data_IF_439564797507
#
_entry.id   IF_439564797507
#
_cell.length_a   1.000
_cell.length_b   1.000
_cell.length_c   1.000
_cell.angle_alpha   90.00
_cell.angle_beta   90.00
_cell.angle_gamma   90.00
#
_symmetry.space_group_name_H-M   'P 1'
#
loop_
_entity.id
_entity.type
_entity.pdbx_description
1 polymer ?
#
# COMPACT_ATOMS: atom_id res chain seq x y z
N UNK A 1 -27.85 5.56 -2.06
CA UNK A 1 -27.26 5.24 -3.37
C UNK A 1 -27.19 4.02 -3.27
N UNK A 2 -28.17 3.02 -4.40
CA UNK A 2 -28.58 1.72 -3.85
C UNK A 2 -27.86 0.97 -4.65
N UNK A 3 -28.17 1.73 -6.29
CA UNK A 3 -28.40 0.85 -7.74
C UNK A 3 -27.63 1.72 -8.62
N UNK A 4 -26.89 0.56 -9.82
CA UNK A 4 -26.24 1.58 -10.65
C UNK A 4 -26.57 2.65 -11.34
N UNK A 5 -27.94 2.82 -10.96
CA UNK A 5 -28.70 3.73 -11.84
C UNK A 5 -28.25 5.36 -11.04
N UNK A 6 -28.54 4.86 -9.79
CA UNK A 6 -28.40 5.77 -8.60
C UNK A 6 -26.74 6.47 -8.94
N UNK A 7 -25.69 5.57 -8.73
CA UNK A 7 -24.53 6.14 -8.68
C UNK A 7 -24.28 6.88 -10.49
N UNK A 8 -24.61 6.46 -11.74
CA UNK A 8 -24.57 7.07 -12.66
C UNK A 8 -25.39 8.54 -13.02
N UNK A 9 -26.59 8.59 -12.29
CA UNK A 9 -27.58 9.77 -12.23
C UNK A 9 -26.43 10.61 -11.20
N UNK A 10 -25.86 10.01 -10.31
CA UNK A 10 -24.85 11.45 -9.34
C UNK A 10 -24.12 11.55 -9.96
N UNK A 11 -23.14 10.60 -10.36
CA UNK A 11 -22.02 11.25 -11.53
C UNK A 11 -22.09 11.99 -12.26
N UNK A 12 -23.39 12.13 -13.18
CA UNK A 12 -23.85 12.67 -14.28
C UNK A 12 -24.29 14.22 -13.85
N UNK A 13 -25.56 14.44 -12.62
CA UNK A 13 -25.46 15.75 -12.07
C UNK A 13 -24.18 16.56 -11.17
N UNK A 14 -23.40 15.19 -10.43
CA UNK A 14 -21.69 16.61 -10.36
C UNK A 14 -21.14 17.29 -11.33
N UNK A 15 -20.91 16.36 -12.76
CA UNK A 15 -19.88 17.01 -13.93
C UNK A 15 -20.78 17.95 -14.52
N UNK A 16 -22.12 17.87 -14.69
CA UNK A 16 -22.82 18.66 -15.23
C UNK A 16 -22.97 20.29 -14.04
N UNK A 17 -23.14 20.12 -12.99
CA UNK A 17 -23.22 21.28 -11.83
C UNK A 17 -21.88 21.58 -11.08
N UNK A 18 -20.62 21.48 -11.86
CA UNK A 18 -19.83 21.76 -11.00
C UNK A 18 -19.58 23.54 -10.25
N UNK A 19 -19.94 23.82 -8.97
CA UNK A 19 -20.37 25.67 -8.34
C UNK A 19 -18.23 25.73 -8.65
N UNK A 20 -18.33 26.68 -8.89
CA UNK A 20 -16.16 27.68 -9.25
C UNK A 20 -15.89 27.48 -8.15
N UNK A 21 -16.43 27.11 -6.59
CA UNK A 21 -15.97 27.24 -5.50
C UNK A 21 -15.74 25.21 -5.36
N UNK A 22 -16.40 24.50 -5.92
CA UNK A 22 -16.05 23.14 -6.01
C UNK A 22 -15.09 22.66 -6.44
N UNK A 23 -14.13 22.34 -5.41
CA UNK A 23 -12.83 21.03 -5.77
C UNK A 23 -12.69 19.50 -6.05
N UNK A 24 -14.61 19.36 -5.78
CA UNK A 24 -14.46 17.88 -5.91
C UNK A 24 -14.77 17.34 -7.09
N UNK A 25 -13.95 16.27 -7.34
CA UNK A 25 -14.46 15.59 -8.69
C UNK A 25 -14.58 14.06 -8.68
N UNK A 26 -16.08 13.91 -8.97
CA UNK A 26 -16.95 13.05 -9.27
C UNK A 26 -16.01 11.51 -10.35
N UNK A 27 -15.61 10.60 -9.67
CA UNK A 27 -15.22 9.74 -10.42
C UNK A 27 -15.41 8.09 -10.11
N UNK A 28 -15.56 7.46 -10.81
CA UNK A 28 -15.95 6.12 -10.36
C UNK A 28 -14.68 4.98 -9.90
N UNK A 29 -15.45 4.88 -8.70
CA UNK A 29 -14.28 3.36 -7.79
C UNK A 29 -14.09 2.04 -8.16
N UNK A 30 -13.75 1.58 -7.51
CA UNK A 30 -13.96 -0.01 -7.73
C UNK A 30 -14.33 -0.42 -6.04
N UNK A 31 -14.98 -0.85 -5.81
CA UNK A 31 -15.45 -1.50 -4.51
C UNK A 31 -15.12 -3.07 -4.44
N UNK A 32 -15.77 -3.97 -5.61
CA UNK A 32 -15.37 -5.06 -5.40
C UNK A 32 -14.40 -5.32 -6.64
N UNK A 33 -14.11 -6.48 -6.12
CA UNK A 33 -13.12 -7.24 -7.47
C UNK A 33 -11.44 -6.50 -7.67
N UNK A 34 -10.82 -7.64 -8.37
CA UNK A 34 -9.29 -7.08 -9.02
C UNK A 34 -9.38 -5.36 -9.34
N UNK A 35 -8.56 -4.57 -9.30
CA UNK A 35 -8.53 -3.68 -9.74
C UNK A 35 -8.12 -3.49 -11.45
N UNK A 36 -7.18 -4.31 -11.66
CA UNK A 36 -7.11 -4.60 -12.97
C UNK A 36 -7.82 -5.34 -14.05
N UNK A 37 -8.89 -5.42 -13.50
CA UNK A 37 -10.61 -6.11 -13.89
C UNK A 37 -11.37 -4.88 -14.07
N UNK A 38 -11.07 -3.75 -13.20
CA UNK A 38 -12.07 -2.95 -13.42
C UNK A 38 -11.62 -1.37 -14.88
N UNK A 39 -12.70 -1.49 -15.57
CA UNK A 39 -12.30 0.04 -16.45
C UNK A 39 -13.01 1.09 -15.37
N UNK A 40 -12.34 2.59 -15.30
CA UNK A 40 -12.60 3.47 -14.41
C UNK A 40 -13.00 4.66 -15.42
N UNK A 41 -13.17 4.70 -16.55
CA UNK A 41 -14.08 5.57 -17.20
C UNK A 41 -15.46 5.04 -17.30
N UNK A 42 -15.98 3.87 -17.18
CA UNK A 42 -17.29 3.12 -17.53
C UNK A 42 -17.56 2.95 -16.15
N UNK A 43 -17.13 2.72 -15.00
CA UNK A 43 -17.21 1.96 -13.66
C UNK A 43 -17.61 0.76 -14.22
N UNK A 44 -17.04 -0.07 -15.05
CA UNK A 44 -17.46 -1.87 -15.21
C UNK A 44 -16.28 -2.33 -14.58
N UNK A 45 -16.35 -3.60 -14.12
CA UNK A 45 -15.45 -4.33 -14.08
C UNK A 45 -15.69 -5.81 -14.74
N UNK A 46 -14.72 -6.44 -15.71
CA UNK A 46 -14.73 -7.66 -16.11
C UNK A 46 -13.71 -8.54 -15.59
N UNK A 47 -14.53 -9.66 -14.63
CA UNK A 47 -13.90 -10.54 -13.68
C UNK A 47 -13.70 -11.68 -14.06
N UNK A 48 -13.01 -12.28 -14.17
CA UNK A 48 -12.68 -13.88 -14.34
C UNK A 48 -13.47 -14.42 -13.22
N UNK A 49 -13.67 -15.81 -13.35
CA UNK A 49 -14.19 -16.18 -12.01
C UNK A 49 -13.25 -16.77 -11.51
N UNK A 50 -12.11 -17.36 -11.61
CA UNK A 50 -11.28 -18.00 -11.13
C UNK A 50 -9.88 -16.70 -10.29
N UNK A 51 -10.61 -15.63 -10.41
CA UNK A 51 -9.64 -14.54 -9.87
C UNK A 51 -10.27 -14.22 -8.79
N UNK A 52 -11.75 -14.74 -8.43
CA UNK A 52 -12.27 -14.29 -7.69
C UNK A 52 -11.63 -15.26 -6.22
N UNK A 53 -11.71 -14.61 -4.34
CA UNK A 53 -11.58 -15.26 -4.01
C UNK A 53 -12.84 -16.04 -3.01
N UNK A 54 -12.54 -16.85 -2.30
CA UNK A 54 -13.93 -17.57 -1.57
C UNK A 54 -14.96 -16.57 -0.85
N UNK A 55 -14.23 -15.58 -0.27
CA UNK A 55 -15.05 -14.19 0.26
C UNK A 55 -15.74 -13.95 -0.66
N UNK A 56 -15.31 -13.54 -1.68
CA UNK A 56 -15.83 -12.44 -2.94
C UNK A 56 -16.92 -13.23 -3.41
N UNK A 57 -17.05 -14.39 -3.45
CA UNK A 57 -18.02 -15.71 -4.21
C UNK A 57 -19.38 -15.57 -3.23
N UNK A 58 -18.78 -15.81 -1.75
CA UNK A 58 -19.78 -15.53 -0.95
C UNK A 58 -20.70 -14.21 -1.21
N UNK A 59 -20.16 -13.32 -0.90
CA UNK A 59 -20.57 -12.14 -1.02
C UNK A 59 -21.26 -11.69 -2.31
N UNK A 60 -21.16 -12.38 -3.61
CA UNK A 60 -21.74 -12.45 -4.72
C UNK A 60 -23.09 -13.26 -4.32
N UNK A 61 -23.08 -14.17 -3.91
CA UNK A 61 -24.16 -14.97 -3.65
C UNK A 61 -24.97 -14.70 -2.86
N UNK A 62 -24.72 -14.27 -1.51
CA UNK A 62 -25.53 -13.40 -0.23
C UNK A 62 -25.74 -12.05 -0.06
N UNK A 63 -25.28 -11.24 -0.74
CA UNK A 63 -25.12 -9.70 -0.93
C UNK A 63 -27.14 -9.25 -0.66
N UNK A 64 -27.21 -8.51 0.25
CA UNK A 64 -28.22 -7.91 0.53
C UNK A 64 -28.64 -7.26 -0.82
N UNK A 65 -27.88 -6.19 -1.49
CA UNK A 65 -27.83 -5.40 -2.25
C UNK A 65 -26.55 -5.93 -3.57
N UNK A 66 -26.73 -5.97 -4.89
CA UNK A 66 -25.90 -6.27 -5.69
C UNK A 66 -25.73 -8.12 -6.20
N UNK A 67 -24.83 -8.62 -6.42
CA UNK A 67 -24.64 -9.90 -6.72
C UNK A 67 -25.56 -10.82 -7.19
N UNK A 68 -25.22 -11.93 -7.43
CA UNK A 68 -26.50 -12.89 -8.37
C UNK A 68 -27.92 -13.51 -7.57
N UNK A 69 -27.96 -12.80 -6.70
CA UNK A 69 -29.25 -12.83 -5.57
C UNK A 69 -29.25 -14.45 -5.53
N UNK A 70 -28.94 -15.22 -4.71
CA UNK A 70 -28.18 -16.66 -4.82
C UNK A 70 -28.43 -17.33 -5.93
N UNK A 71 -28.19 -16.82 -7.05
CA UNK A 71 -27.95 -18.19 -8.10
C UNK A 71 -26.31 -18.30 -8.61
N UNK A 72 -26.08 -19.59 -8.78
CA UNK A 72 -24.67 -19.85 -8.72
C UNK A 72 -24.22 -19.21 -9.84
N UNK A 73 -22.51 -18.98 -9.61
CA UNK A 73 -21.70 -17.80 -10.47
C UNK A 73 -21.12 -19.05 -11.32
N UNK A 74 -22.06 -18.46 -12.66
CA UNK A 74 -21.62 -18.26 -14.05
C UNK A 74 -21.14 -17.61 -14.70
N UNK A 75 -20.64 -18.15 -15.99
CA UNK A 75 -19.56 -17.17 -17.07
C UNK A 75 -20.60 -16.21 -17.50
N UNK A 76 -20.34 -15.34 -18.04
CA UNK A 76 -21.09 -14.25 -18.60
C UNK A 76 -22.49 -13.56 -18.01
N UNK A 77 -22.46 -13.95 -16.55
CA UNK A 77 -23.10 -13.07 -16.01
C UNK A 77 -22.88 -11.84 -15.58
N UNK A 78 -23.79 -10.87 -15.75
CA UNK A 78 -23.76 -9.59 -14.93
C UNK A 78 -24.89 -9.43 -13.92
N UNK A 79 -23.87 -8.36 -13.07
CA UNK A 79 -24.26 -8.33 -11.60
C UNK A 79 -24.13 -6.86 -11.65
N UNK A 80 -25.23 -5.84 -10.73
CA UNK A 80 -24.66 -5.29 -9.68
C UNK A 80 -23.50 -5.28 -9.06
N UNK A 81 -22.63 -4.30 -7.91
CA UNK A 81 -21.45 -4.33 -7.11
C UNK A 81 -22.34 -4.99 -5.77
N UNK A 82 -21.96 -6.27 -5.59
CA UNK A 82 -22.37 -6.47 -4.30
C UNK A 82 -21.63 -6.07 -2.78
N UNK A 83 -22.53 -6.22 -2.06
CA UNK A 83 -22.01 -5.89 -0.80
C UNK A 83 -20.93 -6.67 -0.23
N UNK A 84 -20.27 -6.22 0.90
CA UNK A 84 -18.97 -6.66 1.04
C UNK A 84 -19.18 -6.94 2.50
N UNK A 85 -18.85 -8.29 3.24
CA UNK A 85 -18.56 -7.83 5.15
C UNK A 85 -17.47 -8.19 5.09
N UNK A 86 -16.66 -6.56 5.85
CA UNK A 86 -15.40 -6.36 6.82
C UNK A 86 -15.53 -7.92 7.77
N UNK A 87 -13.94 -8.22 7.43
CA UNK A 87 -13.89 -9.12 8.91
C UNK A 87 -14.00 -10.39 8.21
N UNK A 88 -14.76 -11.02 7.04
CA UNK A 88 -15.26 -12.17 6.44
C UNK A 88 -14.14 -12.86 5.93
N UNK A 89 -13.31 -12.80 5.18
CA UNK A 89 -12.14 -12.77 4.39
C UNK A 89 -11.48 -11.78 3.88
N UNK A 90 -10.39 -12.38 2.79
CA UNK A 90 -9.61 -11.39 2.13
C UNK A 90 -10.05 -11.16 0.69
N UNK A 91 -10.22 -10.09 0.27
CA UNK A 91 -11.10 -10.11 -0.66
C UNK A 91 -9.95 -9.59 -2.03
N UNK A 92 -10.46 -10.15 -3.39
CA UNK A 92 -9.10 -10.17 -4.57
C UNK A 92 -9.06 -8.68 -4.67
N UNK A 93 -9.89 -7.66 -4.31
CA UNK A 93 -9.79 -6.08 -4.25
C UNK A 93 -8.45 -5.73 -3.29
N UNK A 94 -8.27 -6.56 -2.17
CA UNK A 94 -7.57 -6.37 -0.97
C UNK A 94 -5.89 -6.90 -1.62
N UNK A 95 -5.86 -7.72 -2.46
CA UNK A 95 -4.71 -8.62 -2.74
C UNK A 95 -4.29 -8.02 -4.24
N UNK A 96 -5.18 -7.37 -4.92
CA UNK A 96 -4.74 -6.54 -6.22
C UNK A 96 -3.86 -5.42 -6.04
N UNK A 97 -2.81 -5.59 -6.94
CA UNK A 97 -2.00 -4.70 -7.21
C UNK A 97 -2.49 -3.53 -7.37
N UNK A 98 -2.22 -2.19 -6.51
CA UNK A 98 -2.53 -0.75 -6.97
C UNK A 98 -1.96 -0.20 -8.62
N UNK A 99 -3.16 0.08 -9.14
CA UNK A 99 -2.65 0.69 -10.74
C UNK A 99 -2.09 2.21 -10.17
N UNK A 100 -0.71 2.10 -10.79
CA UNK A 100 0.23 3.48 -10.05
C UNK A 100 -1.04 4.64 -11.02
N UNK A 101 -0.91 5.61 -10.59
CA UNK A 101 -1.58 6.88 -10.93
C UNK A 101 -0.74 7.80 -11.75
N UNK A 102 -0.68 7.12 -12.09
CA UNK A 102 1.00 8.22 -13.65
C UNK A 102 0.65 9.56 -13.25
N UNK A 103 -0.34 10.42 -13.21
CA UNK A 103 -0.77 11.85 -13.10
C UNK A 103 -0.88 12.31 -12.11
N UNK A 104 -0.80 11.64 -10.76
CA UNK A 104 -1.14 11.83 -9.12
C UNK A 104 0.31 12.88 -8.84
N UNK A 105 1.13 12.57 -9.16
CA UNK A 105 2.44 12.56 -8.34
C UNK A 105 3.81 14.26 -8.97
N UNK A 106 3.04 14.96 -10.12
CA UNK A 106 3.07 16.13 -10.12
C UNK A 106 2.25 17.61 -9.26
N UNK A 107 1.26 17.25 -8.59
CA UNK A 107 0.23 18.63 -8.51
C UNK A 107 0.19 18.09 -6.29
N UNK A 108 1.18 17.38 -5.61
CA UNK A 108 1.33 17.02 -4.25
C UNK A 108 1.45 18.54 -4.00
N UNK A 109 0.74 19.46 -3.06
CA UNK A 109 1.78 20.66 -2.43
C UNK A 109 2.99 20.16 -2.01
N UNK A 110 3.99 21.30 -2.89
CA UNK A 110 5.49 21.39 -2.56
C UNK A 110 5.37 22.24 -0.96
N UNK A 111 5.76 21.93 0.07
CA UNK A 111 6.27 22.70 0.86
C UNK A 111 7.21 23.42 0.68
N UNK A 112 7.14 25.39 -0.13
CA UNK A 112 8.25 25.92 0.33
C UNK A 112 9.03 26.37 1.31
N UNK A 113 9.65 25.12 2.41
CA UNK A 113 10.61 25.45 2.79
C UNK A 113 11.99 25.70 2.39
N UNK A 114 12.40 26.86 1.73
CA UNK A 114 13.82 27.44 1.26
C UNK A 114 14.58 26.92 2.42
N UNK A 115 15.92 25.71 1.62
CA UNK A 115 17.19 26.02 2.46
C UNK A 115 17.10 27.50 2.90
N UNK A 116 17.92 27.93 3.52
CA UNK A 116 18.74 29.27 3.67
C UNK A 116 20.30 28.75 3.02
N UNK A 117 20.36 29.58 1.56
CA UNK A 117 21.96 29.14 1.56
C UNK A 117 22.89 29.55 2.25
N UNK A 118 24.68 28.65 2.36
CA UNK A 118 25.32 28.85 3.10
C UNK A 118 26.30 28.27 2.37
N UNK A 119 27.62 29.41 2.04
CA UNK A 119 28.27 28.89 1.30
C UNK A 119 29.26 27.86 0.91
N UNK A 120 28.81 26.95 -0.31
CA UNK A 120 30.10 26.04 -0.55
C UNK A 120 31.72 26.81 -0.80
N UNK A 121 32.31 26.63 -0.05
CA UNK A 121 33.98 26.46 -0.02
C UNK A 121 34.06 25.33 -0.82
N UNK A 122 34.61 26.86 -1.78
CA UNK A 122 35.69 26.14 -2.82
C UNK A 122 36.30 24.78 -2.67
N UNK A 123 36.84 24.20 -3.74
CA UNK A 123 37.87 23.24 -4.61
C UNK A 123 39.26 23.21 -3.79
N UNK A 124 39.42 21.94 -3.43
CA UNK A 124 41.01 21.68 -3.85
C UNK A 124 41.09 20.72 -4.65
N UNK A 125 42.24 20.22 -5.81
CA UNK A 125 42.47 19.94 -6.87
C UNK A 125 43.48 18.44 -5.88
N UNK A 126 43.61 17.73 -7.29
CA UNK A 126 44.90 16.68 -7.12
C UNK A 126 44.65 15.19 -6.03
N UNK A 127 45.45 14.23 -6.47
CA UNK A 127 45.77 13.80 -7.51
C UNK A 127 45.88 12.00 -7.38
N UNK A 128 45.94 11.51 -8.39
CA UNK A 128 46.42 10.12 -8.42
C UNK A 128 45.62 8.92 -8.32
N UNK A 129 45.50 7.61 -9.00
CA UNK A 129 45.07 6.73 -8.82
C UNK A 129 44.48 5.54 -9.50
N UNK A 130 45.50 5.37 -10.50
CA UNK A 130 45.08 3.87 -11.49
C UNK A 130 43.57 3.18 -11.32
N UNK A 131 43.59 2.39 -12.80
CA UNK A 131 42.24 1.51 -12.78
C UNK A 131 41.53 1.44 -13.55
N UNK A 132 41.66 1.07 -14.82
CA UNK A 132 41.22 0.02 -15.81
C UNK A 132 39.96 -0.63 -15.69
N UNK A 133 38.59 -0.92 -15.27
CA UNK A 133 37.69 -2.40 -14.98
C UNK A 133 36.78 -2.12 -15.86
N UNK A 134 36.17 -2.22 -17.15
CA UNK A 134 35.21 -3.02 -17.47
C UNK A 134 34.49 -3.95 -17.02
N UNK A 135 33.22 -3.92 -16.28
CA UNK A 135 33.25 -4.97 -15.87
C UNK A 135 31.39 -4.55 -15.65
N UNK A 136 30.79 -5.16 -16.42
CA UNK A 136 29.15 -5.25 -16.52
C UNK A 136 28.95 -6.82 -15.24
N UNK A 137 28.60 -6.16 -14.26
CA UNK A 137 27.99 -7.00 -12.79
C UNK A 137 26.68 -6.24 -12.33
N UNK A 138 25.67 -6.86 -13.17
CA UNK A 138 24.37 -6.80 -12.22
C UNK A 138 24.54 -7.09 -10.84
N UNK A 139 24.30 -5.99 -9.94
CA UNK A 139 24.46 -6.11 -8.64
C UNK A 139 23.08 -5.79 -8.07
N UNK A 140 21.82 -7.11 -7.58
CA UNK A 140 20.53 -7.10 -7.20
C UNK A 140 21.20 -6.54 -6.24
N UNK A 141 20.99 -4.80 -5.86
CA UNK A 141 20.74 -3.99 -4.28
C UNK A 141 19.90 -4.49 -3.31
N UNK A 142 20.34 -5.43 -2.58
CA UNK A 142 19.40 -5.97 -1.52
C UNK A 142 19.76 -5.37 -0.12
N UNK A 143 18.58 -4.62 -0.34
CA UNK A 143 18.45 -4.25 1.47
C UNK A 143 19.46 -3.17 2.23
N UNK A 144 19.14 -1.94 2.02
CA UNK A 144 19.83 -0.77 3.29
C UNK A 144 18.68 -0.18 3.77
N UNK A 145 18.25 -0.92 4.68
CA UNK A 145 17.28 -0.12 5.51
C UNK A 145 17.64 1.49 6.31
N UNK A 146 17.03 2.17 5.91
CA UNK A 146 17.46 3.68 6.52
C UNK A 146 17.11 3.32 7.81
N UNK A 147 17.90 4.19 8.65
CA UNK A 147 17.51 4.38 10.31
C UNK A 147 16.14 5.73 9.58
N UNK A 148 14.76 5.58 10.45
CA UNK A 148 14.25 7.04 10.82
C UNK A 148 14.86 8.09 11.34
N UNK A 149 14.82 9.60 11.28
CA UNK A 149 15.09 10.92 11.61
C UNK A 149 14.03 10.63 12.66
N UNK A 150 14.60 11.22 13.53
CA UNK A 150 13.70 11.61 14.97
C UNK A 150 12.33 12.89 15.29
N UNK A 151 11.09 12.57 15.41
CA UNK A 151 10.19 13.24 15.28
C UNK A 151 10.30 13.88 16.38
N UNK A 152 9.94 15.30 16.68
CA UNK A 152 9.98 16.44 17.65
C UNK A 152 8.91 16.15 18.66
N UNK A 153 8.73 15.85 19.69
CA UNK A 153 7.82 15.33 20.63
C UNK A 153 6.30 16.19 20.82
N UNK A 154 5.33 15.25 20.61
CA UNK A 154 3.92 16.09 21.32
C UNK A 154 3.79 15.40 22.56
N UNK A 155 3.41 15.86 23.65
CA UNK A 155 3.38 15.68 25.05
C UNK A 155 2.49 14.54 25.43
N UNK A 156 3.21 13.65 26.51
CA UNK A 156 2.17 12.66 27.11
C UNK A 156 3.00 13.34 28.87
N UNK A 157 2.08 13.54 29.81
CA UNK A 157 2.79 13.42 30.71
C UNK A 157 3.61 13.03 31.59
N UNK A 158 4.78 12.91 32.21
CA UNK A 158 5.86 11.92 32.63
C UNK A 158 5.36 10.76 33.76
N UNK A 159 5.32 9.81 33.75
CA UNK A 159 5.65 8.08 34.61
C UNK A 159 6.34 8.79 35.58
N UNK A 160 6.34 8.85 36.88
CA UNK A 160 7.42 9.37 37.69
C UNK A 160 8.19 7.82 37.74
N UNK A 161 9.51 7.77 37.38
CA UNK A 161 10.41 6.55 38.11
C UNK A 161 11.42 6.21 37.16
N UNK A 162 11.83 6.21 35.89
CA UNK A 162 12.20 5.85 35.06
C UNK A 162 12.99 6.68 34.23
N UNK A 163 14.74 6.35 33.93
CA UNK A 163 15.41 7.34 32.90
C UNK A 163 15.50 7.39 31.78
N UNK A 164 14.91 5.57 31.54
CA UNK A 164 15.60 5.07 29.88
C UNK A 164 14.35 4.43 29.61
N UNK A 165 13.37 4.56 29.53
CA UNK A 165 12.14 3.82 28.53
C UNK A 165 11.89 2.43 27.68
N UNK A 166 12.83 1.68 28.58
CA UNK A 166 12.59 0.08 28.01
C UNK A 166 12.18 -0.58 28.98
N UNK A 167 10.91 -1.37 28.33
CA UNK A 167 10.22 -1.95 28.82
C UNK A 167 11.04 -3.28 29.23
N UNK A 168 10.64 -3.71 30.64
CA UNK A 168 11.57 -4.63 31.81
C UNK A 168 10.63 -5.97 31.00
N UNK A 169 11.15 -6.89 30.48
CA UNK A 169 10.63 -7.90 30.58
C UNK A 169 11.17 -8.74 31.69
N UNK A 170 9.95 -9.40 32.64
CA UNK A 170 10.04 -10.21 33.44
C UNK A 170 11.48 -11.78 32.83
N UNK A 171 12.38 -12.07 34.24
CA UNK A 171 13.32 -13.42 33.68
C UNK A 171 12.65 -14.53 33.14
N UNK A 172 13.38 -14.86 31.95
CA UNK A 172 12.60 -15.61 31.18
C UNK A 172 11.75 -15.97 30.11
N UNK A 173 11.59 -14.84 29.84
CA UNK A 173 10.54 -14.42 28.19
C UNK A 173 11.61 -14.43 26.98
N UNK A 174 11.77 -15.96 26.23
CA UNK A 174 12.02 -16.14 25.28
C UNK A 174 11.27 -15.93 23.68
N UNK A 175 11.79 -15.59 22.89
CA UNK A 175 11.60 -14.88 21.68
C UNK A 175 11.57 -15.98 20.96
N UNK A 176 10.14 -16.70 20.78
CA UNK A 176 10.38 -18.25 19.49
C UNK A 176 10.84 -17.90 17.98
N UNK A 177 12.00 -18.09 17.66
CA UNK A 177 12.94 -17.56 16.38
C UNK A 177 13.89 -17.56 16.05
N UNK A 178 15.03 -17.37 17.63
CA UNK A 178 16.06 -17.51 17.36
C UNK A 178 17.00 -18.38 18.41
N UNK A 179 17.43 -19.42 17.45
CA UNK A 179 18.41 -20.32 17.75
C UNK A 179 19.61 -19.86 18.04
N UNK A 180 20.43 -20.42 19.35
CA UNK A 180 21.66 -19.69 19.11
C UNK A 180 22.53 -20.50 18.51
N UNK A 181 23.27 -20.03 17.09
CA UNK A 181 23.94 -20.45 17.06
C UNK A 181 25.32 -21.34 18.01
N UNK A 182 25.68 -22.43 17.43
CA UNK A 182 26.56 -23.35 18.58
C UNK A 182 28.19 -23.43 17.58
N UNK A 183 28.93 -22.78 18.31
CA UNK A 183 29.93 -22.83 17.41
C UNK A 183 30.99 -24.61 17.25
N UNK A 184 31.20 -25.07 16.61
CA UNK A 184 31.66 -26.50 16.10
C UNK A 184 32.90 -26.66 16.92
N UNK A 185 32.69 -28.01 17.65
CA UNK A 185 34.13 -28.42 18.50
C UNK A 185 35.29 -28.65 17.41
N UNK A 186 36.53 -28.62 18.12
CA UNK A 186 37.85 -28.27 17.35
C UNK A 186 38.14 -29.99 17.41
N UNK A 187 38.07 -30.10 16.09
CA UNK A 187 38.68 -31.49 15.49
C UNK A 187 40.05 -31.83 15.93
N UNK A 188 40.62 -32.81 16.60
CA UNK A 188 41.62 -33.32 16.39
C UNK A 188 42.87 -33.04 15.34
N UNK A 189 44.05 -32.90 15.37
CA UNK A 189 44.93 -33.70 14.63
C UNK A 189 46.36 -32.67 14.60
N UNK A 190 47.19 -33.91 15.07
CA UNK A 190 49.18 -33.74 14.82
C UNK A 190 49.99 -32.94 15.94
#
# INVERSE_FOLDING_TARGET
>A
MITRQDAVTAKDAMDAHKPAEMQLRTRWGVGFGPRDCSDYQTGISVIPIDRLTDADRKWMLTAEYGGSGGKAIEGGMVVEEPDIEIGQGVSSKAISRRMATDQGGKTGPRSTREPRDGPSRYRRNEREGSGNHDNNANTNNTNTIGVAPPVPGFGFPPIPGFPNGMPIFPPGFAFPGLTPQQPPPPGQNM
#
